data_IF_805551340271
#
_entry.id   IF_805551340271
#
_cell.length_a   1.000
_cell.length_b   1.000
_cell.length_c   1.000
_cell.angle_alpha   90.00
_cell.angle_beta   90.00
_cell.angle_gamma   90.00
#
_symmetry.space_group_name_H-M   'P 1'
#
loop_
_entity.id
_entity.type
_entity.pdbx_description
1 polymer ?
#
# COMPACT_ATOMS: atom_id res chain seq x y z
N UNK A 1 26.99 -22.06 -27.86
CA UNK A 1 26.92 -20.77 -27.17
C UNK A 1 26.04 -21.66 -26.22
N UNK A 2 25.83 -21.05 -25.03
CA UNK A 2 24.93 -21.34 -24.03
C UNK A 2 24.64 -19.52 -23.52
N UNK A 3 23.22 -19.67 -23.98
CA UNK A 3 22.63 -18.57 -22.64
C UNK A 3 21.25 -19.62 -22.67
N UNK A 4 21.13 -19.79 -21.31
CA UNK A 4 19.86 -20.14 -20.55
C UNK A 4 19.26 -18.55 -20.81
N UNK A 5 18.47 -18.66 -20.85
CA UNK A 5 17.22 -17.32 -20.04
C UNK A 5 16.52 -17.78 -18.69
N UNK A 6 17.52 -17.33 -17.64
CA UNK A 6 16.85 -17.51 -16.45
C UNK A 6 15.74 -16.76 -15.96
N UNK A 7 15.32 -16.61 -16.06
CA UNK A 7 14.07 -15.67 -16.21
C UNK A 7 12.57 -16.67 -16.29
N UNK A 8 12.45 -18.15 -16.14
CA UNK A 8 11.02 -18.62 -16.61
C UNK A 8 11.88 -19.70 -15.40
N UNK A 9 10.70 -19.21 -14.24
CA UNK A 9 10.19 -20.28 -13.27
C UNK A 9 10.54 -19.75 -11.68
N UNK A 10 10.54 -18.37 -11.35
CA UNK A 10 10.54 -18.09 -10.34
C UNK A 10 8.99 -16.95 -9.86
N UNK A 11 8.31 -17.31 -9.36
CA UNK A 11 7.01 -16.30 -9.27
C UNK A 11 6.83 -15.73 -8.31
N UNK A 12 6.69 -14.31 -9.60
CA UNK A 12 6.59 -13.05 -8.50
C UNK A 12 5.00 -12.84 -8.60
N UNK A 13 4.07 -13.77 -7.75
CA UNK A 13 3.00 -13.71 -7.48
C UNK A 13 2.52 -12.17 -7.00
N UNK A 14 2.30 -11.53 -7.36
CA UNK A 14 1.37 -10.61 -6.97
C UNK A 14 0.22 -10.68 -6.07
N UNK A 15 0.65 -10.41 -5.14
CA UNK A 15 -0.87 -11.15 -4.11
C UNK A 15 -1.99 -10.21 -4.00
N UNK A 16 -1.76 -8.59 -4.53
CA UNK A 16 -2.78 -7.66 -4.20
C UNK A 16 -1.85 -6.20 -4.58
N UNK A 17 -2.85 -5.29 -5.43
CA UNK A 17 -2.45 -4.30 -6.18
C UNK A 17 -3.32 -3.39 -4.87
N UNK A 18 -2.46 -1.77 -4.81
CA UNK A 18 -2.34 -1.11 -4.09
C UNK A 18 -3.67 0.01 -4.70
N UNK A 19 -4.88 0.18 -4.00
CA UNK A 19 -5.98 1.00 -4.79
C UNK A 19 -5.56 3.02 -4.79
N UNK A 20 -4.76 3.35 -3.89
CA UNK A 20 -4.10 4.28 -3.88
C UNK A 20 -2.88 4.84 -5.04
N UNK A 21 -1.93 3.83 -4.97
CA UNK A 21 -1.10 4.24 -5.91
C UNK A 21 -0.72 3.11 -7.00
N UNK A 22 -1.35 2.14 -7.14
CA UNK A 22 -1.64 1.74 -8.69
C UNK A 22 -0.51 0.04 -8.45
N UNK A 23 0.63 0.26 -7.19
CA UNK A 23 1.29 0.33 -6.91
C UNK A 23 1.00 -1.65 -6.74
N UNK A 24 1.86 -2.70 -7.26
CA UNK A 24 1.93 -4.29 -6.83
C UNK A 24 2.56 -4.52 -5.54
N UNK A 25 1.83 -5.75 -4.69
CA UNK A 25 2.18 -5.97 -3.45
C UNK A 25 2.45 -8.00 -3.94
N UNK A 26 3.43 -7.77 -3.40
CA UNK A 26 3.79 -9.20 -3.43
C UNK A 26 4.12 -9.80 -2.31
N UNK A 27 3.52 -11.46 -2.93
CA UNK A 27 3.55 -12.22 -1.63
C UNK A 27 4.77 -12.15 -0.68
N UNK A 28 4.07 -12.53 0.74
CA UNK A 28 5.27 -11.92 1.73
C UNK A 28 5.14 -10.63 2.24
N UNK A 29 4.06 -9.62 0.57
CA UNK A 29 4.78 -7.81 1.87
C UNK A 29 3.15 -8.07 2.57
N UNK A 30 3.26 -7.40 3.52
CA UNK A 30 2.40 -6.75 4.45
C UNK A 30 1.61 -5.57 3.93
N UNK A 31 -0.11 -5.63 3.90
CA UNK A 31 -0.81 -4.30 3.51
C UNK A 31 -2.08 -4.58 3.98
N UNK A 32 -2.71 -3.33 3.87
CA UNK A 32 -3.71 -3.01 4.70
C UNK A 32 -5.17 -3.61 3.84
N UNK A 33 -5.98 -3.89 4.43
CA UNK A 33 -6.83 -4.14 3.98
C UNK A 33 -8.34 -3.41 4.22
N UNK A 34 -8.79 -2.36 3.96
CA UNK A 34 -9.60 -1.25 4.65
C UNK A 34 -11.05 -1.00 3.99
N UNK A 35 -11.97 -1.24 4.60
CA UNK A 35 -13.34 -0.99 3.78
C UNK A 35 -13.50 -1.63 2.14
N UNK A 36 -12.56 -2.59 2.18
CA UNK A 36 -12.20 -3.07 0.73
C UNK A 36 -11.51 -2.61 -0.30
N UNK A 37 -10.88 -1.75 0.38
CA UNK A 37 -9.47 -1.25 -0.39
C UNK A 37 -8.38 -1.95 0.14
N UNK A 38 -7.26 -2.13 -0.46
CA UNK A 38 -5.93 -2.71 -0.58
C UNK A 38 -5.29 -1.25 -0.38
N UNK A 39 -4.42 -1.04 0.63
CA UNK A 39 -3.91 0.30 1.24
C UNK A 39 -2.24 -0.54 1.05
N UNK A 40 -1.31 -0.18 0.43
CA UNK A 40 0.58 -0.59 0.96
C UNK A 40 0.59 0.08 2.00
N UNK A 41 1.81 -0.20 2.58
CA UNK A 41 2.66 0.59 3.58
C UNK A 41 2.83 2.17 3.98
N UNK A 42 3.19 2.29 2.76
CA UNK A 42 3.63 3.67 2.39
C UNK A 42 2.18 4.25 2.55
N UNK A 43 1.16 4.17 1.73
CA UNK A 43 0.34 4.69 1.29
C UNK A 43 -0.73 5.10 2.87
N UNK A 44 -0.55 4.19 3.29
CA UNK A 44 -1.23 3.93 4.54
C UNK A 44 -1.73 5.36 5.23
N UNK A 45 -0.61 6.19 5.73
CA UNK A 45 -0.97 7.02 6.57
C UNK A 45 -1.52 8.24 6.34
N UNK A 46 -1.21 8.81 4.47
CA UNK A 46 -2.29 9.60 4.06
C UNK A 46 -3.48 9.24 4.00
N UNK A 47 -4.13 7.89 3.86
CA UNK A 47 -5.15 7.14 4.13
C UNK A 47 -5.74 7.19 5.41
N UNK A 48 -5.11 7.17 6.26
CA UNK A 48 -5.54 7.60 7.56
C UNK A 48 -5.59 8.23 8.21
N UNK A 49 -4.69 9.71 7.62
CA UNK A 49 -5.15 10.93 7.75
C UNK A 49 -6.72 11.28 7.30
N UNK A 50 -6.64 11.42 5.90
CA UNK A 50 -8.08 11.13 5.38
C UNK A 50 -8.99 10.42 5.40
N UNK A 51 -8.76 9.32 5.87
CA UNK A 51 -10.02 8.48 6.51
C UNK A 51 -10.70 9.18 7.80
N UNK A 52 -9.47 9.49 8.69
CA UNK A 52 -10.19 9.94 10.24
C UNK A 52 -10.13 11.11 10.15
N UNK A 53 -9.76 11.58 9.64
CA UNK A 53 -10.01 13.48 9.70
C UNK A 53 -11.59 13.66 9.71
N UNK A 54 -12.59 13.46 9.50
CA UNK A 54 -13.68 13.57 10.46
C UNK A 54 -14.23 13.50 11.51
N UNK A 55 -12.95 12.28 12.54
CA UNK A 55 -13.01 12.00 14.01
C UNK A 55 -12.19 12.97 14.27
N UNK A 56 -11.70 13.99 13.71
CA UNK A 56 -10.52 14.47 14.52
C UNK A 56 -11.12 15.83 15.02
N UNK A 57 -11.24 15.82 16.50
CA UNK A 57 -11.24 16.84 17.18
C UNK A 57 -10.60 17.30 18.32
N UNK A 58 -10.35 19.23 18.22
CA UNK A 58 -9.41 19.24 18.91
C UNK A 58 -8.00 19.85 18.32
N UNK A 59 -8.21 20.08 17.02
CA UNK A 59 -7.15 20.76 16.14
C UNK A 59 -6.75 22.79 17.05
N UNK A 60 -6.85 23.06 17.92
CA UNK A 60 -6.26 23.95 18.71
C UNK A 60 -5.16 24.54 17.69
N UNK A 61 -5.41 25.19 16.32
CA UNK A 61 -4.40 25.74 15.62
C UNK A 61 -3.91 26.59 17.06
N UNK A 62 -2.69 26.60 17.58
CA UNK A 62 -1.48 27.23 18.02
C UNK A 62 -1.85 28.10 17.76
N UNK A 63 -2.03 29.62 18.53
CA UNK A 63 -1.72 30.78 18.07
C UNK A 63 -0.85 30.76 18.05
N UNK A 64 0.34 31.41 17.50
CA UNK A 64 1.57 32.19 17.39
C UNK A 64 1.70 33.03 18.11
#
# INVERSE_FOLDING_TARGET
>A
MRFPRIYEEDGCCTAAVCDLCGGEIYQGQAYYRINGRTVCRDCLADYAESYFADCLCGEEAAPW
#
